data_IF_996635240991
#
_entry.id   IF_996635240991
#
_cell.length_a   1.000
_cell.length_b   1.000
_cell.length_c   1.000
_cell.angle_alpha   90.00
_cell.angle_beta   90.00
_cell.angle_gamma   90.00
#
_symmetry.space_group_name_H-M   'P 1'
#
loop_
_entity.id
_entity.type
_entity.pdbx_description
1 polymer ?
#
# COMPACT_ATOMS: atom_id res chain seq x y z
N UNK A 1 21.42 -4.60 -6.40
CA UNK A 1 20.58 -5.62 -6.65
C UNK A 1 19.62 -5.88 -7.50
N UNK A 2 18.94 -6.98 -8.37
CA UNK A 2 17.77 -6.63 -9.04
C UNK A 2 16.73 -7.68 -8.27
N UNK A 3 15.88 -5.90 -8.20
CA UNK A 3 14.54 -6.27 -7.15
C UNK A 3 13.37 -6.18 -7.68
N UNK A 4 12.53 -7.72 -7.33
CA UNK A 4 11.41 -7.71 -8.25
C UNK A 4 10.20 -7.50 -7.09
N UNK A 5 9.78 -6.35 -7.14
CA UNK A 5 8.29 -5.54 -6.56
C UNK A 5 6.93 -6.45 -6.70
N UNK A 6 6.25 -7.05 -6.06
CA UNK A 6 4.99 -7.40 -6.15
C UNK A 6 3.86 -6.78 -5.42
N UNK A 7 3.38 -5.79 -6.11
CA UNK A 7 2.07 -5.06 -5.60
C UNK A 7 0.72 -5.54 -5.90
N UNK A 8 -0.76 -5.19 -5.40
CA UNK A 8 -2.15 -5.14 -6.12
C UNK A 8 -2.11 -3.91 -6.88
N UNK A 9 -0.96 -2.59 -5.86
CA UNK A 9 -1.73 -1.22 -6.86
C UNK A 9 -0.57 -0.15 -7.13
N UNK A 10 -0.38 -0.01 -8.35
CA UNK A 10 0.82 0.88 -8.52
C UNK A 10 0.16 2.15 -9.82
N UNK A 11 0.68 3.43 -10.02
CA UNK A 11 -0.20 4.23 -10.74
C UNK A 11 -0.53 3.61 -12.19
N UNK A 12 -1.43 4.12 -13.00
CA UNK A 12 -2.20 5.08 -12.40
C UNK A 12 -3.55 4.14 -11.23
N UNK A 13 -3.22 2.93 -11.16
CA UNK A 13 -4.13 2.45 -9.86
C UNK A 13 -3.80 3.40 -8.18
N UNK A 14 -4.84 4.09 -8.20
CA UNK A 14 -4.48 4.22 -6.38
C UNK A 14 -5.89 4.05 -5.83
N UNK A 15 -5.92 2.71 -4.74
CA UNK A 15 -7.24 2.65 -3.84
C UNK A 15 -6.33 2.93 -2.66
N UNK A 16 -5.47 2.98 -2.15
CA UNK A 16 -4.65 3.33 -1.38
C UNK A 16 -3.10 4.21 -0.82
N UNK A 17 -2.45 4.00 0.61
CA UNK A 17 -1.24 4.77 0.54
C UNK A 17 -0.15 3.39 -0.04
N UNK A 18 -0.69 2.62 -0.88
CA UNK A 18 0.49 1.77 -0.76
C UNK A 18 1.09 2.01 -2.36
N UNK A 19 0.03 2.17 -3.00
CA UNK A 19 0.30 2.60 -4.65
C UNK A 19 1.32 4.11 -4.44
N UNK A 20 1.23 4.62 -3.66
CA UNK A 20 2.40 5.69 -3.67
C UNK A 20 3.60 5.47 -3.05
N UNK A 21 3.39 4.68 -1.81
CA UNK A 21 4.86 4.16 -1.49
C UNK A 21 5.66 3.16 -2.02
N UNK A 22 5.41 1.98 -3.24
CA UNK A 22 5.71 1.76 -4.24
C UNK A 22 6.22 2.22 -5.40
N UNK A 23 5.69 3.26 -5.50
CA UNK A 23 5.86 4.20 -6.75
C UNK A 23 7.08 5.17 -6.42
N UNK A 24 7.58 5.90 -4.94
CA UNK A 24 8.04 6.65 -4.76
C UNK A 24 10.13 5.74 -4.06
N UNK A 25 9.26 4.55 -3.49
CA UNK A 25 9.93 3.56 -3.15
C UNK A 25 11.22 2.97 -4.22
N UNK A 26 10.63 2.42 -5.09
CA UNK A 26 10.82 2.04 -6.79
C UNK A 26 12.27 3.13 -7.43
N UNK A 27 11.58 4.10 -7.45
CA UNK A 27 12.21 4.92 -7.39
C UNK A 27 14.03 5.65 -6.74
N UNK A 28 13.41 5.45 -5.50
CA UNK A 28 14.51 5.65 -4.98
C UNK A 28 15.78 4.47 -5.05
N UNK A 29 14.91 3.30 -4.92
CA UNK A 29 16.47 1.97 -5.44
C UNK A 29 16.44 2.30 -6.23
N UNK A 30 16.24 2.78 -7.46
CA UNK A 30 16.66 3.04 -8.63
C UNK A 30 17.88 3.86 -8.73
N UNK A 31 17.54 5.14 -7.84
CA UNK A 31 17.93 6.25 -7.53
C UNK A 31 19.82 5.83 -7.12
N UNK A 32 19.65 4.46 -6.27
CA UNK A 32 20.51 4.32 -5.44
C UNK A 32 21.22 3.08 -5.92
N UNK A 33 21.02 3.13 -7.48
CA UNK A 33 21.76 1.82 -8.50
C UNK A 33 21.14 0.66 -8.05
N UNK A 34 20.13 0.62 -8.00
CA UNK A 34 19.28 -0.33 -7.81
C UNK A 34 18.57 -1.16 -9.18
N UNK A 35 18.45 -2.35 -9.98
CA UNK A 35 17.48 -2.91 -10.88
C UNK A 35 16.01 -2.91 -10.24
N UNK A 36 14.98 -2.16 -10.69
CA UNK A 36 13.93 -2.87 -9.98
C UNK A 36 12.61 -2.98 -11.26
N UNK A 37 11.96 -3.92 -10.74
CA UNK A 37 10.86 -4.38 -11.87
C UNK A 37 9.74 -4.67 -11.12
N UNK A 38 8.51 -3.82 -11.34
CA UNK A 38 7.25 -3.67 -10.47
C UNK A 38 5.82 -4.37 -11.34
N UNK A 39 5.84 -5.48 -10.78
CA UNK A 39 4.61 -6.78 -11.45
C UNK A 39 3.31 -6.06 -10.67
N UNK A 40 2.50 -5.38 -10.86
CA UNK A 40 0.77 -5.15 -10.73
C UNK A 40 -0.01 -5.69 -11.13
N UNK A 41 -1.49 -4.85 -10.92
CA UNK A 41 -2.71 -5.14 -11.21
C UNK A 41 -2.48 -3.79 -13.02
N UNK A 42 -3.73 -4.21 -14.10
CA UNK A 42 -3.93 -3.13 -14.34
C UNK A 42 -4.75 -2.74 -14.57
N UNK A 43 -4.88 -1.59 -13.90
CA UNK A 43 -6.64 -0.91 -14.10
C UNK A 43 -6.65 0.09 -15.58
N UNK A 44 -7.80 0.21 -15.96
CA UNK A 44 -8.34 0.43 -17.51
C UNK A 44 -7.35 0.46 -18.19
N UNK A 45 -7.03 1.65 -19.49
CA UNK A 45 -6.14 1.84 -20.49
C UNK A 45 -4.70 1.58 -20.18
N UNK A 46 -4.24 1.23 -18.79
CA UNK A 46 -2.55 1.82 -18.64
C UNK A 46 -2.20 0.73 -19.26
N UNK A 47 -1.09 0.65 -20.18
CA UNK A 47 -0.39 -0.25 -20.73
C UNK A 47 0.24 -1.36 -20.18
N UNK A 48 0.15 -2.49 -20.26
CA UNK A 48 0.82 -3.95 -19.86
C UNK A 48 2.35 -3.33 -19.42
N UNK A 49 3.09 -3.02 -20.31
CA UNK A 49 4.48 -2.86 -19.93
C UNK A 49 4.80 -1.20 -20.52
N UNK A 50 5.45 -0.41 -19.32
CA UNK A 50 5.89 0.85 -19.32
C UNK A 50 7.38 0.80 -18.80
N UNK A 51 8.44 1.80 -19.53
CA UNK A 51 9.54 1.77 -18.67
C UNK A 51 9.17 3.93 -17.70
N UNK A 52 8.85 3.50 -16.31
CA UNK A 52 8.88 4.88 -15.69
C UNK A 52 9.79 4.88 -14.80
N UNK A 53 10.49 6.28 -15.75
CA UNK A 53 11.63 6.62 -15.52
C UNK A 53 13.02 5.60 -15.02
N UNK A 54 12.64 4.78 -15.80
CA UNK A 54 13.95 3.41 -15.15
C UNK A 54 13.58 2.25 -14.49
N UNK A 55 12.54 2.33 -13.68
CA UNK A 55 11.24 1.20 -13.10
C UNK A 55 10.91 0.59 -14.30
N UNK A 56 10.71 -0.44 -14.62
CA UNK A 56 10.20 -1.54 -15.17
C UNK A 56 8.72 -1.82 -14.70
N UNK A 57 7.37 -1.54 -15.62
CA UNK A 57 6.48 -1.97 -14.57
C UNK A 57 5.60 -2.84 -15.76
N UNK A 58 5.54 -3.48 -15.03
CA UNK A 58 4.51 -4.99 -15.73
C UNK A 58 2.73 -4.95 -15.05
N UNK A 59 2.21 -5.09 -15.94
CA UNK A 59 0.75 -4.87 -15.26
C UNK A 59 0.05 -5.84 -16.10
N UNK A 60 -0.62 -6.87 -15.16
CA UNK A 60 -1.31 -7.93 -15.48
C UNK A 60 -2.72 -7.96 -15.17
N UNK A 61 -3.82 -8.75 -16.00
CA UNK A 61 -5.43 -8.62 -16.48
C UNK A 61 -5.69 -9.81 -15.27
N UNK A 62 -6.95 -9.56 -14.77
CA UNK A 62 -7.62 -11.15 -14.11
C UNK A 62 -8.52 -11.47 -15.04
N UNK A 63 -7.98 -12.60 -16.08
CA UNK A 63 -9.07 -13.12 -17.31
C UNK A 63 -10.35 -13.65 -16.78
N UNK A 64 -10.50 -14.18 -16.05
CA UNK A 64 -11.23 -14.94 -15.54
C UNK A 64 -12.78 -13.64 -14.96
N UNK A 65 -14.03 -14.76 -15.83
CA UNK A 65 -14.90 -13.67 -16.24
C UNK A 65 -16.05 -13.73 -14.04
N UNK A 66 -16.35 -12.64 -13.94
CA UNK A 66 -16.71 -12.45 -12.60
C UNK A 66 -16.11 -13.49 -11.72
N UNK A 67 -15.30 -12.81 -10.47
CA UNK A 67 -15.11 -13.23 -9.41
C UNK A 67 -16.31 -13.50 -8.53
N UNK A 68 -16.39 -14.23 -7.97
CA UNK A 68 -17.89 -14.17 -7.03
C UNK A 68 -17.66 -13.76 -5.53
N UNK A 69 -16.17 -13.18 -5.45
CA UNK A 69 -15.92 -12.27 -4.03
C UNK A 69 -14.34 -12.07 -4.30
N UNK A 70 -14.18 -11.19 -3.23
CA UNK A 70 -13.03 -10.25 -3.47
C UNK A 70 -11.71 -11.35 -3.46
N UNK A 71 -11.72 -12.25 -2.51
CA UNK A 71 -10.43 -13.26 -2.72
C UNK A 71 -10.50 -14.29 -3.80
N UNK A 72 -11.15 -14.47 -4.24
CA UNK A 72 -11.13 -14.84 -5.82
C UNK A 72 -10.71 -13.97 -6.39
N UNK A 73 -10.78 -12.79 -6.98
CA UNK A 73 -10.45 -12.08 -7.25
C UNK A 73 -8.79 -11.44 -7.14
N UNK A 74 -8.29 -11.84 -6.04
CA UNK A 74 -7.16 -11.72 -5.31
C UNK A 74 -6.20 -13.04 -5.56
N UNK A 75 -6.94 -14.34 -5.89
CA UNK A 75 -6.42 -15.29 -5.92
C UNK A 75 -5.90 -15.31 -7.36
N UNK A 76 -7.18 -14.87 -8.38
CA UNK A 76 -6.88 -14.41 -10.24
C UNK A 76 -5.40 -13.59 -10.29
N UNK A 77 -5.32 -12.69 -9.43
CA UNK A 77 -4.26 -11.89 -9.14
C UNK A 77 -3.32 -12.64 -9.21
N UNK A 78 -3.20 -13.15 -8.12
CA UNK A 78 -1.59 -13.91 -7.89
C UNK A 78 -1.16 -15.01 -8.67
N UNK A 79 -1.79 -15.68 -9.15
CA UNK A 79 -1.40 -16.42 -10.70
C UNK A 79 -1.62 -15.66 -11.91
N UNK A 80 -1.81 -14.17 -11.65
CA UNK A 80 -1.03 -13.93 -12.68
C UNK A 80 0.00 -13.10 -12.56
N UNK A 81 0.43 -12.87 -11.45
CA UNK A 81 1.21 -11.91 -11.19
C UNK A 81 2.55 -13.07 -11.06
N UNK A 82 2.01 -14.26 -11.05
CA UNK A 82 3.47 -15.44 -10.50
C UNK A 82 3.36 -15.56 -12.44
N UNK A 83 2.73 -15.88 -13.36
CA UNK A 83 2.99 -16.08 -14.60
C UNK A 83 3.81 -15.06 -15.27
N UNK A 84 3.68 -13.93 -15.28
CA UNK A 84 4.18 -12.90 -15.71
C UNK A 84 5.58 -12.61 -15.08
N UNK A 85 5.58 -12.86 -13.74
CA UNK A 85 7.18 -12.79 -13.07
C UNK A 85 8.08 -13.65 -13.13
N UNK A 86 7.42 -15.04 -13.82
CA UNK A 86 7.85 -16.22 -14.34
C UNK A 86 8.79 -15.82 -15.99
N UNK A 87 7.49 -15.13 -17.06
CA UNK A 87 7.97 -14.61 -17.94
C UNK A 87 9.38 -14.06 -17.75
N UNK A 88 9.40 -12.80 -17.31
CA UNK A 88 10.45 -12.15 -16.76
C UNK A 88 11.44 -12.39 -16.28
N UNK A 89 11.65 -13.55 -15.62
CA UNK A 89 13.10 -14.32 -14.95
C UNK A 89 13.81 -14.95 -16.01
N UNK A 90 12.49 -15.71 -17.19
CA UNK A 90 13.34 -16.59 -18.35
C UNK A 90 13.76 -15.71 -19.07
N UNK A 91 13.41 -14.97 -19.24
CA UNK A 91 14.10 -13.78 -20.10
C UNK A 91 15.24 -12.34 -19.92
N UNK A 92 15.26 -12.40 -18.73
CA UNK A 92 15.97 -11.12 -17.92
C UNK A 92 16.63 -11.73 -16.91
N UNK A 93 16.54 -12.94 -16.50
CA UNK A 93 17.21 -13.55 -15.37
C UNK A 93 17.02 -13.54 -13.91
N UNK A 94 17.78 -13.95 -13.01
CA UNK A 94 16.96 -14.47 -11.79
C UNK A 94 17.04 -13.09 -11.21
N UNK A 95 15.93 -12.23 -10.31
CA UNK A 95 15.96 -11.55 -9.26
C UNK A 95 16.74 -11.81 -7.78
N UNK A 96 17.16 -10.96 -7.20
CA UNK A 96 18.04 -11.30 -5.91
C UNK A 96 17.16 -11.03 -4.74
N UNK A 97 16.17 -10.70 -5.06
CA UNK A 97 14.88 -10.58 -3.90
C UNK A 97 13.62 -10.20 -4.35
N UNK A 98 12.55 -10.69 -4.02
CA UNK A 98 11.07 -10.48 -4.06
C UNK A 98 10.76 -9.59 -3.12
N UNK A 99 10.01 -7.95 -3.42
CA UNK A 99 9.49 -7.00 -2.46
C UNK A 99 8.19 -7.03 -2.47
N UNK A 100 7.52 -8.14 -1.71
CA UNK A 100 6.17 -8.25 -1.38
C UNK A 100 5.57 -6.95 -0.82
N UNK A 101 4.03 -6.47 -1.17
CA UNK A 101 3.46 -5.66 0.09
C UNK A 101 2.11 -5.99 0.04
N UNK A 102 1.88 -6.22 1.44
CA UNK A 102 0.58 -6.73 1.72
C UNK A 102 0.40 -8.30 1.64
N UNK A 103 -0.61 -9.02 1.74
CA UNK A 103 -0.99 -10.04 2.08
C UNK A 103 -1.42 -10.16 0.39
N UNK A 104 -2.30 -9.53 -0.06
CA UNK A 104 -3.11 -9.26 -1.56
C UNK A 104 -1.99 -10.09 -2.31
N UNK A 105 -0.28 -10.13 -2.57
CA UNK A 105 0.90 -10.84 -2.96
C UNK A 105 1.44 -11.60 -2.51
N UNK A 106 0.68 -12.46 -1.55
CA UNK A 106 1.78 -13.50 -0.65
C UNK A 106 1.60 -14.81 -1.55
N UNK A 107 0.57 -14.88 -1.95
CA UNK A 107 0.82 -15.95 -2.64
C UNK A 107 1.62 -16.60 -4.18
N UNK A 108 1.66 -15.55 -4.99
CA UNK A 108 2.49 -15.10 -5.80
C UNK A 108 3.75 -14.76 -5.60
N UNK A 109 4.41 -14.32 -4.29
CA UNK A 109 5.94 -14.22 -3.50
C UNK A 109 6.16 -15.45 -3.36
N UNK A 110 5.19 -16.84 -2.07
CA UNK A 110 5.97 -17.53 -1.90
C UNK A 110 6.00 -18.83 -3.07
N UNK A 111 5.16 -18.54 -4.03
CA UNK A 111 5.60 -19.45 -5.33
C UNK A 111 6.34 -19.27 -5.72
N UNK A 112 6.86 -17.98 -6.22
CA UNK A 112 8.49 -17.38 -6.37
C UNK A 112 9.34 -17.42 -5.86
N UNK A 113 9.36 -17.70 -4.87
CA UNK A 113 10.29 -17.61 -4.01
C UNK A 113 10.57 -19.41 -4.05
N UNK A 114 9.75 -20.18 -4.08
CA UNK A 114 9.99 -22.13 -3.91
C UNK A 114 10.36 -22.43 -5.38
N UNK A 115 9.87 -21.61 -6.34
CA UNK A 115 10.08 -22.04 -7.49
C UNK A 115 11.54 -21.79 -8.21
N UNK A 116 11.90 -20.27 -7.32
CA UNK A 116 13.31 -19.97 -7.99
C UNK A 116 14.35 -20.22 -7.19
N UNK A 117 14.32 -19.75 -5.81
CA UNK A 117 14.80 -20.16 -4.68
C UNK A 117 15.21 -18.54 -4.52
N UNK A 118 14.04 -17.28 -4.34
CA UNK A 118 14.52 -16.19 -4.42
C UNK A 118 14.00 -15.96 -2.95
N UNK A 119 14.87 -14.85 -2.00
CA UNK A 119 14.30 -14.59 -0.35
C UNK A 119 12.85 -13.49 -0.60
N UNK A 120 12.20 -13.50 0.20
CA UNK A 120 11.20 -12.69 0.26
C UNK A 120 11.44 -11.36 1.13
N UNK A 121 11.61 -10.14 0.97
CA UNK A 121 11.08 -8.96 2.29
C UNK A 121 9.87 -8.36 1.92
N UNK A 122 8.87 -8.89 2.93
CA UNK A 122 7.66 -8.29 2.97
C UNK A 122 7.53 -6.67 3.55
N UNK A 123 6.71 -6.10 3.20
CA UNK A 123 6.13 -4.71 4.13
C UNK A 123 4.90 -5.17 4.56
N UNK A 124 4.35 -4.83 5.37
CA UNK A 124 2.96 -5.00 6.20
C UNK A 124 2.51 -3.29 6.56
N UNK A 125 1.57 -3.02 5.00
CA UNK A 125 1.26 -1.30 6.05
C UNK A 125 0.07 -1.56 6.79
N UNK A 126 -1.16 -2.72 6.87
CA UNK A 126 -1.87 -2.60 7.80
C UNK A 126 -2.13 -4.07 8.29
N UNK A 127 -2.49 -4.74 9.53
CA UNK A 127 -3.36 -5.74 9.40
C UNK A 127 -4.81 -6.03 9.39
N UNK A 128 -5.37 -7.18 8.95
CA UNK A 128 -6.85 -6.89 9.26
C UNK A 128 -7.28 -6.99 10.70
N UNK A 129 -6.20 -7.82 11.69
CA UNK A 129 -7.18 -7.43 13.28
C UNK A 129 -6.90 -5.81 13.51
N UNK A 130 -5.77 -5.37 12.54
CA UNK A 130 -5.66 -3.69 13.24
C UNK A 130 -6.71 -2.85 12.82
N UNK A 131 -7.07 -3.18 11.03
CA UNK A 131 -7.97 -2.47 10.89
C UNK A 131 -9.53 -2.58 11.47
N UNK A 132 -9.95 -3.78 11.71
CA UNK A 132 -11.58 -4.54 12.27
C UNK A 132 -11.20 -4.42 13.91
N UNK A 133 -10.32 -4.05 14.73
CA UNK A 133 -9.95 -3.82 16.15
C UNK A 133 -10.08 -5.64 16.51
N UNK A 134 -9.76 -6.40 15.51
CA UNK A 134 -10.32 -7.74 16.00
C UNK A 134 -10.36 -9.00 14.63
N UNK A 135 -11.08 -10.02 14.68
CA UNK A 135 -11.20 -10.94 13.23
C UNK A 135 -12.54 -11.47 14.40
N UNK A 136 -13.42 -11.03 13.22
CA UNK A 136 -14.85 -11.01 13.30
C UNK A 136 -15.81 -12.27 12.23
N UNK A 137 -15.34 -12.26 11.04
CA UNK A 137 -15.61 -13.07 10.31
C UNK A 137 -14.43 -13.80 9.56
N UNK A 138 -15.32 -15.05 8.83
CA UNK A 138 -14.32 -16.16 8.11
C UNK A 138 -13.58 -15.00 7.04
N UNK A 139 -13.31 -14.14 6.63
CA UNK A 139 -12.79 -14.14 5.40
C UNK A 139 -11.73 -13.09 6.14
N UNK A 140 -11.96 -12.31 7.39
CA UNK A 140 -11.42 -11.74 8.09
C UNK A 140 -10.43 -12.52 8.56
N UNK A 141 -10.53 -13.72 9.16
CA UNK A 141 -9.88 -15.04 9.50
C UNK A 141 -8.82 -15.08 8.36
N UNK A 142 -9.23 -15.94 6.76
CA UNK A 142 -8.53 -15.93 5.86
C UNK A 142 -7.46 -15.07 5.43
N UNK A 143 -7.66 -13.79 5.65
CA UNK A 143 -6.89 -12.40 5.38
C UNK A 143 -5.49 -12.32 6.40
N UNK A 144 -6.22 -12.79 7.50
CA UNK A 144 -5.13 -12.78 9.14
C UNK A 144 -3.90 -13.78 8.79
N UNK A 145 -4.59 -15.12 8.17
CA UNK A 145 -3.84 -16.26 8.25
C UNK A 145 -2.61 -16.39 7.19
N UNK A 146 -3.66 -15.50 5.80
CA UNK A 146 -2.76 -15.54 4.72
C UNK A 146 -1.44 -14.26 5.19
N UNK A 147 -1.91 -13.05 6.01
CA UNK A 147 -0.78 -11.81 6.31
C UNK A 147 0.07 -12.83 7.16
N UNK A 148 0.11 -13.91 8.24
CA UNK A 148 0.82 -14.88 8.78
C UNK A 148 1.36 -15.72 8.02
N UNK A 149 1.05 -16.50 6.92
CA UNK A 149 1.56 -16.82 5.85
C UNK A 149 2.74 -16.03 5.44
N UNK A 150 2.52 -14.74 4.86
CA UNK A 150 3.59 -13.78 4.17
C UNK A 150 4.74 -13.43 5.14
N UNK A 151 4.38 -13.13 6.09
CA UNK A 151 5.26 -12.59 7.34
C UNK A 151 6.25 -13.89 7.51
N UNK A 152 5.56 -15.37 7.64
CA UNK A 152 5.84 -16.56 8.35
C UNK A 152 7.53 -16.64 6.94
N UNK A 153 6.87 -16.83 6.15
CA UNK A 153 7.80 -16.93 4.66
C UNK A 153 8.91 -15.96 4.04
N UNK A 154 8.56 -14.48 4.67
CA UNK A 154 9.42 -13.41 4.76
C UNK A 154 10.81 -14.24 5.44
N UNK A 155 12.13 -13.37 4.70
CA UNK A 155 13.40 -13.90 5.28
C UNK A 155 13.18 -12.05 6.35
N UNK A 156 13.03 -11.13 5.75
CA UNK A 156 12.78 -9.93 6.58
C UNK A 156 11.62 -9.28 6.71
N UNK A 157 10.66 -8.64 7.55
CA UNK A 157 9.62 -8.21 7.65
C UNK A 157 9.76 -6.50 7.72
N UNK A 158 9.20 -5.77 6.91
CA UNK A 158 9.39 -4.11 7.00
C UNK A 158 7.82 -3.26 7.45
N UNK A 159 7.63 -3.00 8.96
CA UNK A 159 6.61 -1.89 9.41
C UNK A 159 6.81 -0.67 8.91
N UNK A 160 5.72 0.01 9.44
CA UNK A 160 5.82 1.99 9.21
C UNK A 160 6.07 2.02 10.91
N UNK A 161 5.85 1.51 11.82
CA UNK A 161 5.80 2.20 13.18
C UNK A 161 6.17 0.69 14.12
N UNK A 162 6.46 1.29 15.25
CA UNK A 162 6.47 0.44 16.76
C UNK A 162 5.71 -0.10 17.11
N UNK A 163 4.35 0.64 16.62
CA UNK A 163 3.39 0.06 16.81
C UNK A 163 2.70 -1.26 16.17
N UNK A 164 3.07 -1.20 15.16
CA UNK A 164 2.65 -2.31 14.10
C UNK A 164 3.52 -3.37 13.97
N UNK A 165 5.20 -3.10 14.93
CA UNK A 165 6.02 -3.92 15.50
C UNK A 165 5.27 -5.02 16.38
N UNK A 166 4.92 -4.55 17.26
CA UNK A 166 4.29 -4.82 18.67
C UNK A 166 3.06 -5.83 17.90
N UNK A 167 2.01 -5.20 17.28
CA UNK A 167 0.86 -6.08 16.62
C UNK A 167 1.82 -7.00 15.94
N UNK A 168 2.28 -7.31 15.06
CA UNK A 168 3.20 -8.28 14.69
C UNK A 168 3.44 -9.48 15.09
N UNK A 169 3.68 -9.15 16.37
CA UNK A 169 4.37 -9.97 17.34
C UNK A 169 3.54 -10.46 18.23
N UNK A 170 2.99 -9.89 18.75
CA UNK A 170 1.73 -10.30 19.33
C UNK A 170 0.47 -11.27 18.32
N UNK A 171 0.08 -10.69 17.08
CA UNK A 171 -0.71 -11.73 16.48
C UNK A 171 -0.22 -12.92 15.95
N UNK A 172 1.38 -12.86 15.37
CA UNK A 172 1.80 -13.63 14.49
C UNK A 172 3.00 -14.37 15.50
N UNK A 173 3.62 -14.13 16.39
CA UNK A 173 4.37 -14.53 17.01
C UNK A 173 5.57 -14.40 16.49
N UNK A 174 6.12 -13.18 15.49
CA UNK A 174 7.67 -13.43 14.79
C UNK A 174 8.61 -13.17 15.85
N UNK A 175 9.73 -13.53 15.44
CA UNK A 175 11.07 -13.33 16.45
C UNK A 175 10.84 -11.14 16.09
N UNK A 176 11.41 -11.19 16.98
CA UNK A 176 12.08 -9.66 17.28
C UNK A 176 12.45 -8.55 16.10
N UNK A 177 14.11 -9.60 15.94
CA UNK A 177 14.88 -9.39 14.86
C UNK A 177 14.37 -9.34 13.43
N UNK A 178 13.63 -10.16 13.38
CA UNK A 178 13.00 -10.30 11.89
C UNK A 178 12.35 -9.14 11.48
N UNK A 179 11.41 -8.09 12.67
CA UNK A 179 10.56 -7.17 11.98
C UNK A 179 11.40 -5.96 12.10
N UNK A 180 11.44 -5.25 11.27
CA UNK A 180 12.13 -3.76 10.56
C UNK A 180 11.05 -2.74 10.57
N UNK A 181 11.79 -1.46 11.15
CA UNK A 181 10.08 -0.30 11.84
C UNK A 181 11.40 0.79 10.50
N UNK A 182 10.50 0.75 9.86
CA UNK A 182 11.14 1.57 8.33
C UNK A 182 9.68 2.68 7.97
N UNK A 183 9.49 3.65 8.77
CA UNK A 183 8.65 4.89 8.03
C UNK A 183 8.55 5.15 6.91
N UNK A 184 7.17 5.37 6.36
CA UNK A 184 7.03 5.87 5.17
C UNK A 184 7.30 7.09 5.07
N UNK A 185 8.05 7.97 3.65
CA UNK A 185 9.11 8.96 3.29
C UNK A 185 7.67 9.86 2.86
N UNK A 186 8.18 10.69 2.50
CA UNK A 186 7.33 11.56 1.91
C UNK A 186 8.25 12.66 0.36
N UNK A 187 8.14 12.26 -0.19
CA UNK A 187 8.80 13.22 -1.30
C UNK A 187 8.94 14.78 -0.86
N UNK A 188 9.65 15.33 -0.56
CA UNK A 188 9.36 17.27 -0.41
C UNK A 188 9.46 17.90 -1.24
N UNK A 189 9.91 17.52 -2.69
CA UNK A 189 10.48 18.03 -3.54
C UNK A 189 8.65 18.37 -4.08
N UNK A 190 7.81 18.06 -4.29
CA UNK A 190 6.33 18.18 -4.44
C UNK A 190 6.27 19.23 -3.99
N UNK A 191 6.54 19.89 -2.34
CA UNK A 191 5.82 20.59 -1.91
C UNK A 191 6.63 22.24 -1.70
N UNK A 192 8.06 21.83 -2.70
CA UNK A 192 8.65 22.86 -2.88
C UNK A 192 8.25 24.09 -3.66
N UNK A 193 8.14 25.16 -3.58
CA UNK A 193 7.99 26.55 -4.23
C UNK A 193 6.24 26.66 -4.12
N UNK A 194 5.54 26.07 -3.72
CA UNK A 194 4.30 26.24 -3.44
C UNK A 194 3.73 27.64 -2.37
N UNK A 195 3.52 28.74 -3.42
CA UNK A 195 2.60 29.90 -2.55
C UNK A 195 1.78 29.78 -2.28
N UNK A 196 1.63 30.56 -1.28
CA UNK A 196 0.04 30.37 -0.76
C UNK A 196 -1.19 31.00 -1.84
N UNK A 197 -2.20 30.21 -2.01
CA UNK A 197 -3.33 30.84 -3.21
C UNK A 197 -4.33 31.01 -2.06
N UNK A 198 -4.55 32.39 -1.78
CA UNK A 198 -5.81 32.93 -1.19
C UNK A 198 -7.31 33.03 -1.97
N UNK A 199 -6.56 33.06 -3.42
CA UNK A 199 -8.30 32.85 -4.08
C UNK A 199 -8.53 31.58 -3.86
N UNK A 200 -7.89 30.15 -4.47
CA UNK A 200 -8.19 28.62 -3.84
C UNK A 200 -8.56 28.78 -2.27
N UNK A 201 -7.98 29.40 -1.50
CA UNK A 201 -8.25 29.04 0.07
C UNK A 201 -9.74 29.39 0.11
N UNK A 202 -10.36 30.77 -0.57
CA UNK A 202 -11.61 31.13 -0.16
C UNK A 202 -12.73 30.85 -1.11
N UNK A 203 -12.27 29.45 -1.83
CA UNK A 203 -13.43 28.45 -2.02
C UNK A 203 -13.89 27.88 -1.38
N UNK A 204 -13.30 27.37 0.49
CA UNK A 204 -13.64 26.93 0.97
C UNK A 204 -13.63 27.33 2.68
N UNK A 205 -13.39 28.80 2.82
CA UNK A 205 -13.53 29.49 3.87
C UNK A 205 -12.85 30.79 3.72
N UNK A 206 -13.95 32.13 4.68
CA UNK A 206 -13.21 33.14 4.33
C UNK A 206 -11.87 33.39 5.53
N UNK A 207 -11.22 34.67 4.72
CA UNK A 207 -9.88 35.13 5.30
C UNK A 207 -9.61 35.07 6.58
N UNK A 208 -10.69 35.22 7.01
CA UNK A 208 -10.92 35.39 9.17
C UNK A 208 -11.20 33.79 9.54
N UNK A 209 -11.22 32.94 8.61
CA UNK A 209 -11.80 31.74 9.68
C UNK A 209 -10.43 30.82 9.15
N UNK A 210 -10.80 30.07 10.37
CA UNK A 210 -9.68 28.83 10.88
C UNK A 210 -10.15 27.59 10.18
N UNK A 211 -9.08 27.27 9.19
CA UNK A 211 -9.87 25.85 8.37
C UNK A 211 -8.85 24.41 9.36
N UNK A 212 -9.58 23.46 10.04
CA UNK A 212 -9.49 22.01 10.16
C UNK A 212 -9.67 21.33 8.65
N UNK A 213 -8.48 20.80 8.57
CA UNK A 213 -8.61 20.04 6.81
C UNK A 213 -8.19 17.92 7.84
N UNK A 214 -9.46 17.96 7.07
CA UNK A 214 -9.63 16.02 7.23
C UNK A 214 -8.81 15.82 5.60
N UNK A 215 -8.44 15.15 5.32
CA UNK A 215 -7.64 14.37 4.42
C UNK A 215 -7.53 12.85 4.03
N UNK A 216 -8.77 12.33 3.58
CA UNK A 216 -8.36 10.65 2.97
C UNK A 216 -9.81 9.93 3.33
N UNK A 217 -9.59 8.50 2.97
CA UNK A 217 -10.27 7.46 2.61
C UNK A 217 -11.77 8.32 4.10
N UNK A 218 -13.07 8.32 3.29
CA UNK A 218 -14.02 8.80 4.22
C UNK A 218 -14.77 7.10 4.79
N UNK A 219 -13.85 6.21 5.84
CA UNK A 219 -14.58 5.18 6.24
C UNK A 219 -13.83 5.10 7.57
N UNK A 220 -14.70 3.97 8.27
CA UNK A 220 -14.87 4.32 9.89
C UNK A 220 -13.42 3.97 10.71
N UNK A 221 -12.21 3.61 9.91
CA UNK A 221 -11.16 3.39 10.36
C UNK A 221 -10.32 4.93 10.78
N UNK A 222 -10.80 5.79 9.68
CA UNK A 222 -9.87 6.72 9.28
C UNK A 222 -10.74 8.17 10.50
N UNK A 223 -11.50 7.85 11.04
CA UNK A 223 -11.97 8.38 12.42
C UNK A 223 -12.65 9.75 12.40
N UNK A 224 -13.20 10.04 11.11
CA UNK A 224 -13.71 11.32 10.22
C UNK A 224 -15.19 11.50 11.43
N UNK A 225 -15.77 10.72 12.20
CA UNK A 225 -17.13 10.65 12.91
C UNK A 225 -16.80 11.15 13.89
N UNK A 226 -15.79 11.02 14.86
CA UNK A 226 -15.15 11.91 15.90
C UNK A 226 -15.40 13.72 15.64
N UNK A 227 -14.04 13.72 14.75
CA UNK A 227 -13.85 15.12 14.42
C UNK A 227 -15.06 15.58 14.31
N UNK A 228 -15.84 15.16 13.50
CA UNK A 228 -17.22 16.25 13.15
C UNK A 228 -17.88 16.12 14.60
N UNK A 229 -18.20 15.17 15.45
CA UNK A 229 -18.55 15.07 16.37
C UNK A 229 -18.08 15.84 17.25
N UNK A 230 -16.65 15.98 17.47
CA UNK A 230 -16.11 17.32 18.02
C UNK A 230 -15.80 19.13 17.88
N UNK A 231 -16.78 19.02 16.62
CA UNK A 231 -17.00 20.35 15.85
C UNK A 231 -17.53 21.43 16.61
N UNK A 232 -19.09 20.87 17.22
CA UNK A 232 -19.67 22.08 17.87
C UNK A 232 -18.80 22.38 19.49
N UNK A 233 -17.98 21.85 20.26
CA UNK A 233 -17.34 22.01 21.46
C UNK A 233 -15.86 22.79 20.90
N UNK A 234 -15.36 22.79 19.66
CA UNK A 234 -14.06 23.46 18.78
C UNK A 234 -14.95 24.62 18.59
N UNK A 235 -16.08 24.95 18.42
CA UNK A 235 -16.79 25.68 17.73
C UNK A 235 -17.08 27.08 19.07
N UNK A 236 -17.32 26.06 20.37
CA UNK A 236 -17.38 27.47 21.83
C UNK A 236 -15.95 27.95 22.28
N UNK A 237 -14.81 27.40 21.49
CA UNK A 237 -14.47 28.19 21.42
C UNK A 237 -13.45 29.07 20.67
N UNK A 238 -13.88 28.51 19.37
CA UNK A 238 -13.00 29.01 17.75
C UNK A 238 -14.44 29.74 16.86
N UNK A 239 -15.08 30.71 17.37
CA UNK A 239 -16.71 30.53 16.41
C UNK A 239 -16.33 30.64 15.30
N UNK A 240 -14.75 30.66 14.34
CA UNK A 240 -14.28 31.11 13.35
C UNK A 240 -13.67 29.77 12.94
N UNK A 241 -14.16 28.63 13.29
CA UNK A 241 -13.18 27.61 12.94
C UNK A 241 -13.67 27.01 12.08
N UNK A 242 -13.39 26.39 10.64
CA UNK A 242 -14.07 25.37 9.55
C UNK A 242 -13.29 23.99 9.38
N UNK A 243 -14.71 23.15 9.49
CA UNK A 243 -13.78 22.29 9.13
C UNK A 243 -14.06 21.95 7.77
N UNK A 244 -13.26 21.26 6.90
CA UNK A 244 -12.56 20.91 5.55
C UNK A 244 -12.31 19.44 5.21
N UNK A 245 -13.61 18.79 4.15
CA UNK A 245 -12.96 17.40 4.47
C UNK A 245 -13.15 16.85 3.03
N UNK A 246 -11.42 16.49 2.44
CA UNK A 246 -10.90 16.36 1.47
C UNK A 246 -11.14 14.55 1.41
N UNK A 247 -11.74 13.48 0.59
CA UNK A 247 -11.76 12.17 0.56
C UNK A 247 -13.16 11.61 -0.13
N UNK A 248 -12.72 10.17 -0.67
CA UNK A 248 -14.26 9.47 -1.13
C UNK A 248 -14.24 8.93 -0.33
N UNK A 249 -16.25 8.35 0.11
CA UNK A 249 -16.39 7.41 0.54
C UNK A 249 -16.26 6.02 -0.02
N UNK A 250 -16.68 4.45 0.61
CA UNK A 250 -16.40 3.27 -0.52
C UNK A 250 -17.44 3.24 -0.83
#
# INVERSE_FOLDING_TARGET
>A
MKILMLTWEYPPRVVGGISRVVYDLSRTLLKDGHEVTVVTYKEGDAPEFEDDKGVKVYRVNNYMINPNNFIDWIMQLNFNLVAKASEIIATEGKFDVIHAHDWLVAYAAKTLKNSYNIPIVSTIHATEAGRNSGIHDETQRYINDTEWMLTYESSEVIVNSNYMKNELQRLFGLPYEKINVIPNGVNMNLFNGIERDYNFRRKFAMDNEKIILFMGRLVYEKGIQYLISAMPKILEGYHDAKLVICGKGG
#
